data_IF_093512422099
#
_entry.id   IF_093512422099
#
_cell.length_a   1.000
_cell.length_b   1.000
_cell.length_c   1.000
_cell.angle_alpha   90.00
_cell.angle_beta   90.00
_cell.angle_gamma   90.00
#
_symmetry.space_group_name_H-M   'P 1'
#
loop_
_entity.id
_entity.type
_entity.pdbx_description
1 polymer ?
#
# COMPACT_ATOMS: atom_id res chain seq x y z
N UNK A 1 28.38 -43.35 -21.56
CA UNK A 1 28.46 -41.93 -21.34
C UNK A 1 27.66 -40.62 -20.20
N UNK A 2 28.08 -40.06 -19.48
CA UNK A 2 27.36 -39.37 -18.75
C UNK A 2 26.97 -37.38 -19.37
N UNK A 3 26.14 -37.12 -19.14
CA UNK A 3 26.21 -35.87 -19.88
C UNK A 3 26.54 -34.47 -19.20
N UNK A 4 27.76 -33.91 -19.52
CA UNK A 4 28.05 -32.94 -18.52
C UNK A 4 27.26 -32.34 -17.65
N UNK A 5 27.81 -32.18 -16.71
CA UNK A 5 26.58 -31.33 -16.08
C UNK A 5 26.54 -30.27 -16.01
N UNK A 6 25.51 -29.61 -16.01
CA UNK A 6 25.08 -27.48 -16.57
C UNK A 6 25.86 -27.18 -15.47
N UNK A 7 27.17 -26.39 -15.73
CA UNK A 7 27.32 -25.29 -15.06
C UNK A 7 26.72 -23.96 -14.98
N UNK A 8 26.38 -24.12 -13.43
CA UNK A 8 25.56 -23.05 -13.33
C UNK A 8 26.08 -21.86 -13.89
N UNK A 9 25.36 -21.35 -14.95
CA UNK A 9 25.84 -19.80 -15.94
C UNK A 9 25.14 -19.16 -15.33
N UNK A 10 25.31 -18.42 -14.37
CA UNK A 10 25.06 -17.02 -13.61
C UNK A 10 25.22 -15.97 -15.03
N UNK A 11 24.50 -15.03 -15.08
CA UNK A 11 24.76 -14.12 -16.64
C UNK A 11 25.82 -13.58 -15.78
N UNK A 12 27.40 -13.12 -16.60
CA UNK A 12 28.59 -12.49 -16.64
C UNK A 12 28.02 -11.08 -16.52
N UNK A 13 27.85 -10.98 -15.61
CA UNK A 13 27.65 -9.44 -14.86
C UNK A 13 29.34 -9.04 -14.65
N UNK A 14 29.01 -7.96 -16.06
CA UNK A 14 30.40 -6.84 -16.50
C UNK A 14 30.60 -6.23 -15.09
N UNK A 15 31.83 -6.16 -14.53
CA UNK A 15 31.83 -5.31 -13.55
C UNK A 15 32.38 -3.71 -13.79
N UNK A 16 30.99 -3.09 -14.26
CA UNK A 16 30.40 -1.83 -14.83
C UNK A 16 30.71 -0.92 -13.54
N UNK A 17 32.00 -0.03 -13.35
CA UNK A 17 31.81 0.57 -12.25
C UNK A 17 30.26 1.67 -11.99
N UNK A 18 29.39 2.10 -13.02
CA UNK A 18 28.20 2.58 -13.40
C UNK A 18 27.25 1.46 -12.26
N UNK A 19 27.39 0.22 -12.38
CA UNK A 19 26.63 -0.15 -11.38
C UNK A 19 26.63 -0.10 -10.22
N UNK A 20 27.26 0.40 -9.11
CA UNK A 20 27.59 1.43 -8.22
C UNK A 20 27.09 2.49 -8.06
N UNK A 21 25.71 2.75 -7.29
CA UNK A 21 24.94 4.28 -6.94
C UNK A 21 26.63 5.34 -6.59
N UNK A 22 26.83 6.16 -7.47
CA UNK A 22 27.80 7.19 -6.89
C UNK A 22 27.46 7.67 -5.43
N UNK A 23 28.70 7.64 -4.28
CA UNK A 23 27.95 8.37 -2.93
C UNK A 23 27.63 9.69 -3.09
N UNK A 24 27.65 10.57 -4.09
CA UNK A 24 27.20 11.61 -4.47
C UNK A 24 26.13 11.72 -4.99
N UNK A 25 25.71 10.99 -5.57
CA UNK A 25 24.07 11.12 -6.01
C UNK A 25 23.25 11.16 -5.09
N UNK A 26 22.80 12.23 -4.51
CA UNK A 26 21.45 12.00 -3.89
C UNK A 26 20.56 12.13 -4.90
N UNK A 27 19.92 10.65 -5.10
CA UNK A 27 18.39 10.44 -5.73
C UNK A 27 17.20 11.34 -5.23
N UNK A 28 17.04 12.28 -5.50
CA UNK A 28 15.52 12.80 -4.74
C UNK A 28 14.43 12.47 -5.51
N UNK A 29 13.50 12.06 -4.61
CA UNK A 29 12.51 11.08 -4.87
C UNK A 29 11.27 12.96 -5.94
N UNK A 30 11.02 11.84 -7.14
CA UNK A 30 10.13 12.65 -8.21
C UNK A 30 8.95 13.26 -7.38
N UNK A 31 8.79 14.27 -7.93
CA UNK A 31 7.73 15.10 -7.69
C UNK A 31 6.40 14.42 -7.64
N UNK A 32 5.24 14.52 -6.52
CA UNK A 32 4.05 14.07 -7.09
C UNK A 32 3.54 14.42 -8.25
N UNK A 33 3.18 13.45 -8.82
CA UNK A 33 2.19 14.01 -10.23
C UNK A 33 0.56 14.24 -10.00
N UNK A 34 0.38 14.80 -10.39
CA UNK A 34 -1.31 15.56 -10.05
C UNK A 34 -2.34 14.84 -10.22
N UNK A 35 -1.98 13.47 -11.14
CA UNK A 35 -3.08 12.10 -10.62
C UNK A 35 -2.83 11.70 -9.03
N UNK A 36 -1.33 11.43 -8.65
CA UNK A 36 -1.28 11.00 -7.20
C UNK A 36 -1.20 11.79 -6.19
N UNK A 37 -1.83 12.79 -6.26
CA UNK A 37 -2.61 13.86 -5.30
C UNK A 37 -4.21 13.57 -5.51
N UNK A 38 -4.53 13.48 -6.59
CA UNK A 38 -5.75 13.64 -6.74
C UNK A 38 -6.35 12.38 -6.20
N UNK A 39 -5.73 10.64 -6.42
CA UNK A 39 -5.69 9.68 -5.70
C UNK A 39 -5.66 10.03 -4.30
N UNK A 40 -4.58 10.68 -3.60
CA UNK A 40 -4.22 10.80 -2.69
C UNK A 40 -5.48 11.39 -1.64
N UNK A 41 -6.40 12.31 -2.39
CA UNK A 41 -7.17 12.87 -1.58
C UNK A 41 -8.40 12.25 -1.72
N UNK A 42 -8.98 11.43 -2.53
CA UNK A 42 -9.68 10.12 -2.95
C UNK A 42 -10.04 9.61 -1.62
N UNK A 43 -8.31 8.45 -1.26
CA UNK A 43 -8.19 7.69 -0.40
C UNK A 43 -8.60 8.38 0.73
N UNK A 44 -7.93 9.71 0.87
CA UNK A 44 -8.36 10.51 2.55
C UNK A 44 -9.74 10.27 2.85
N UNK A 45 -10.74 10.65 1.61
CA UNK A 45 -12.20 10.47 1.51
C UNK A 45 -12.86 9.23 1.81
N UNK A 46 -12.40 8.33 1.45
CA UNK A 46 -12.79 7.34 1.85
C UNK A 46 -12.48 6.18 3.36
N UNK A 47 -10.94 6.62 3.54
CA UNK A 47 -11.01 5.95 5.10
C UNK A 47 -11.84 7.04 5.96
N UNK A 48 -12.02 8.53 5.60
CA UNK A 48 -12.72 9.38 6.56
C UNK A 48 -14.44 8.99 6.62
N UNK A 49 -14.60 8.04 5.39
CA UNK A 49 -16.03 8.09 5.52
C UNK A 49 -16.52 6.08 5.98
N UNK A 50 -15.32 5.34 5.14
CA UNK A 50 -15.84 4.29 5.35
C UNK A 50 -15.28 3.39 6.56
N UNK A 51 -14.28 3.99 7.06
CA UNK A 51 -13.23 2.77 8.08
C UNK A 51 -13.60 3.44 8.97
N UNK A 52 -14.05 2.75 10.51
CA UNK A 52 -13.85 2.53 11.53
C UNK A 52 -12.71 3.47 12.81
N UNK A 53 -13.32 4.07 13.80
CA UNK A 53 -12.30 4.79 14.06
C UNK A 53 -10.93 3.67 14.84
N UNK A 54 -10.99 3.17 15.16
CA UNK A 54 -9.55 1.90 15.63
C UNK A 54 -8.40 1.93 13.83
N UNK A 55 -9.44 1.49 13.42
CA UNK A 55 -9.01 1.20 11.41
C UNK A 55 -8.20 2.44 10.78
N UNK A 56 -8.95 3.62 11.33
CA UNK A 56 -8.49 4.38 11.00
C UNK A 56 -6.88 4.99 11.38
N UNK A 57 -6.99 5.20 12.36
CA UNK A 57 -6.11 5.10 13.13
C UNK A 57 -4.61 3.95 13.32
N UNK A 58 -4.73 3.15 12.80
CA UNK A 58 -4.00 2.37 12.34
C UNK A 58 -3.79 2.35 10.83
N UNK A 59 -4.50 3.16 9.78
CA UNK A 59 -4.27 3.18 8.43
C UNK A 59 -3.52 4.79 8.55
N UNK A 60 -3.37 5.44 9.36
CA UNK A 60 -3.23 6.89 9.41
C UNK A 60 -1.24 6.70 9.85
N UNK A 61 -1.63 5.83 11.32
CA UNK A 61 -0.03 5.13 11.58
C UNK A 61 0.76 4.57 10.87
N UNK A 62 0.14 3.58 9.67
CA UNK A 62 0.74 3.24 9.18
C UNK A 62 1.39 3.97 7.49
N UNK A 63 0.40 4.98 7.31
CA UNK A 63 1.14 6.20 5.99
C UNK A 63 2.41 6.68 6.89
N UNK A 64 2.09 7.32 7.96
CA UNK A 64 2.84 8.53 8.42
C UNK A 64 4.17 7.80 8.74
N UNK A 65 3.63 6.07 9.20
CA UNK A 65 5.34 5.81 9.60
C UNK A 65 6.19 5.16 8.46
N UNK A 66 5.56 5.57 7.18
CA UNK A 66 5.86 5.20 5.67
C UNK A 66 6.78 6.05 5.61
N UNK A 67 5.94 7.71 5.03
CA UNK A 67 6.74 8.42 5.13
C UNK A 67 7.74 8.71 4.93
N UNK A 68 8.67 8.96 4.01
CA UNK A 68 9.92 9.08 3.71
C UNK A 68 11.07 7.37 3.97
N UNK A 69 10.30 6.74 3.70
CA UNK A 69 11.29 5.19 3.92
C UNK A 69 10.43 4.66 2.36
N UNK A 70 12.31 3.72 1.91
CA UNK A 70 12.32 3.47 0.83
C UNK A 70 11.53 1.62 1.20
N UNK A 71 11.29 1.56 2.44
CA UNK A 71 11.03 -0.26 2.77
C UNK A 71 9.86 -0.44 3.27
N UNK A 72 8.80 0.79 3.24
CA UNK A 72 7.08 0.97 3.48
C UNK A 72 6.78 1.08 4.86
N UNK A 73 6.07 1.17 5.84
CA UNK A 73 5.70 1.15 7.01
C UNK A 73 6.92 0.60 7.95
N UNK A 74 6.65 1.13 9.25
CA UNK A 74 7.43 0.55 10.54
C UNK A 74 6.73 0.21 11.47
N UNK A 75 6.65 -1.45 11.04
CA UNK A 75 5.37 -2.10 11.50
C UNK A 75 5.84 -2.60 12.91
N UNK A 76 7.49 -2.34 13.32
CA UNK A 76 7.85 -2.14 14.92
C UNK A 76 7.93 -1.49 15.80
N UNK A 77 7.37 0.25 15.13
CA UNK A 77 7.52 1.75 15.69
C UNK A 77 5.89 1.41 15.87
N UNK A 78 4.63 0.33 15.45
CA UNK A 78 3.49 0.26 15.80
C UNK A 78 3.16 -0.33 16.32
N UNK A 79 3.37 -1.61 16.55
CA UNK A 79 3.62 -2.77 17.37
C UNK A 79 3.84 -1.94 18.63
N UNK A 80 5.08 -1.11 18.95
CA UNK A 80 5.20 -0.45 20.07
C UNK A 80 4.02 0.19 20.57
N UNK A 81 3.39 0.95 19.80
CA UNK A 81 1.77 2.16 20.13
C UNK A 81 0.68 1.59 20.41
N UNK A 82 0.54 0.04 19.83
CA UNK A 82 -0.46 -0.60 19.62
C UNK A 82 -0.34 -1.44 20.94
N UNK A 83 1.04 -1.88 21.51
CA UNK A 83 0.88 -3.06 22.43
C UNK A 83 0.71 -4.16 21.96
N UNK A 84 0.85 -4.52 20.68
CA UNK A 84 0.50 -5.93 19.94
C UNK A 84 1.68 -6.58 19.09
N UNK A 85 2.19 -7.75 18.38
CA UNK A 85 2.90 -8.35 17.86
C UNK A 85 2.70 -7.51 16.34
N UNK A 86 3.94 -7.21 15.91
CA UNK A 86 4.26 -6.54 14.46
C UNK A 86 3.52 -7.07 13.27
N UNK A 87 3.26 -8.95 13.22
CA UNK A 87 3.31 -9.33 12.63
C UNK A 87 1.26 -9.36 12.53
N UNK A 88 0.74 -9.36 13.86
CA UNK A 88 -0.47 -8.78 14.10
C UNK A 88 -0.67 -7.36 13.57
N UNK A 89 -0.17 -6.39 13.52
CA UNK A 89 -0.10 -4.96 13.36
C UNK A 89 -0.45 -5.08 11.65
N UNK A 90 0.42 -5.51 10.78
CA UNK A 90 0.30 -5.94 9.19
C UNK A 90 -1.23 -6.75 9.35
N UNK A 91 -1.27 -7.95 9.91
CA UNK A 91 -2.70 -8.34 9.54
C UNK A 91 -3.79 -7.56 9.55
N UNK A 92 -3.69 -6.80 10.75
CA UNK A 92 -5.04 -5.79 11.35
C UNK A 92 -5.04 -5.04 10.08
N UNK A 93 -4.10 -4.83 9.40
CA UNK A 93 -4.33 -3.02 8.83
C UNK A 93 -4.43 -3.89 7.27
N UNK A 94 -3.73 -5.21 7.05
CA UNK A 94 -4.70 -5.60 5.70
C UNK A 94 -5.97 -5.76 5.80
N UNK A 95 -6.64 -6.52 7.00
CA UNK A 95 -7.71 -6.65 6.98
C UNK A 95 -8.74 -5.10 7.22
N UNK A 96 -8.12 -4.07 7.66
CA UNK A 96 -8.64 -2.72 7.57
C UNK A 96 -9.01 -1.59 6.21
N UNK A 97 -8.06 -2.61 5.67
CA UNK A 97 -8.12 -1.96 4.03
C UNK A 97 -8.97 -2.59 3.46
N UNK A 98 -9.09 -4.10 3.52
CA UNK A 98 -10.38 -5.19 2.92
C UNK A 98 -11.60 -4.30 3.38
N UNK A 99 -11.93 -4.26 4.42
CA UNK A 99 -13.03 -3.59 5.17
C UNK A 99 -13.60 -2.60 4.76
N UNK A 100 -12.49 -1.43 4.86
CA UNK A 100 -13.12 -0.19 4.46
C UNK A 100 -13.37 -0.07 3.12
N UNK A 101 -12.87 -0.75 1.92
CA UNK A 101 -12.85 -0.94 0.64
C UNK A 101 -14.52 -1.48 0.60
N UNK A 102 -14.16 -2.52 1.62
CA UNK A 102 -15.75 -3.55 1.17
C UNK A 102 -16.77 -2.44 1.70
N UNK A 103 -17.14 -1.58 2.61
CA UNK A 103 -17.71 -0.67 3.61
C UNK A 103 -17.95 0.54 2.52
N UNK A 104 -17.03 1.09 1.79
CA UNK A 104 -16.99 2.06 0.77
C UNK A 104 -17.55 1.67 -0.67
N UNK A 105 -17.72 0.47 -1.33
CA UNK A 105 -18.27 -0.18 -2.22
C UNK A 105 -19.77 -0.39 -2.45
N UNK A 106 -20.12 -0.86 -0.69
CA UNK A 106 -21.59 -0.95 -0.54
C UNK A 106 -22.16 0.34 -0.16
N UNK A 107 -21.49 1.39 0.41
CA UNK A 107 -22.14 2.85 0.05
C UNK A 107 -22.55 3.17 -0.85
N UNK A 108 -21.61 3.02 -2.54
CA UNK A 108 -21.69 3.42 -3.47
C UNK A 108 -22.65 2.39 -4.31
N UNK A 109 -22.56 0.87 -3.99
CA UNK A 109 -23.54 0.29 -4.82
C UNK A 109 -25.53 0.47 -3.84
N UNK A 110 -25.30 0.64 -2.88
CA UNK A 110 -26.90 0.45 -2.30
C UNK A 110 -27.58 2.13 -3.20
N UNK A 111 -27.11 3.25 -2.95
CA UNK A 111 -27.73 4.03 -3.89
C UNK A 111 -28.41 3.90 -5.47
N UNK A 112 -27.23 3.06 -6.49
CA UNK A 112 -27.57 2.88 -7.51
C UNK A 112 -28.57 1.59 -7.99
N UNK A 113 -28.79 0.62 -7.06
CA UNK A 113 -29.83 -0.56 -6.83
C UNK A 113 -31.43 -0.02 -6.48
N UNK A 114 -31.14 0.78 -5.52
CA UNK A 114 -32.50 2.03 -5.03
C UNK A 114 -32.77 2.71 -6.67
N UNK A 115 -31.97 3.77 -7.27
CA UNK A 115 -32.90 4.06 -8.53
C UNK A 115 -32.73 3.33 -9.54
N UNK A 116 -32.22 2.02 -10.16
CA UNK A 116 -32.61 0.99 -10.66
C UNK A 116 -34.04 0.47 -10.70
N UNK A 117 -34.21 0.47 -9.39
CA UNK A 117 -35.41 -0.29 -8.75
C UNK A 117 -36.58 1.03 -9.04
N UNK A 118 -36.32 2.15 -8.58
CA UNK A 118 -37.67 2.92 -8.89
C UNK A 118 -37.57 3.58 -10.41
N UNK A 119 -36.78 2.99 -11.25
CA UNK A 119 -37.38 3.37 -12.49
C UNK A 119 -38.25 1.63 -13.32
N UNK A 120 -38.02 0.72 -12.94
CA UNK A 120 -38.66 -0.65 -12.86
C UNK A 120 -40.10 -0.05 -12.94
N UNK A 121 -40.28 0.13 -11.49
CA UNK A 121 -42.22 0.38 -10.95
C UNK A 121 -42.97 1.28 -11.65
N UNK A 122 -42.52 2.10 -13.02
CA UNK A 122 -43.03 2.97 -13.42
C UNK A 122 -43.53 2.93 -14.73
#
# INVERSE_FOLDING_TARGET
MRPPSVVAAWPEMLPEWLAYPDKKTKTRLARASARQISDYGFVMDVILEAAEDDERRLLWGAAHSAAFRDRGPNWYKLSKILHCDRRTVKRNYEHALSCTVWNWNRQIRLPLEISENQLQAV
#
